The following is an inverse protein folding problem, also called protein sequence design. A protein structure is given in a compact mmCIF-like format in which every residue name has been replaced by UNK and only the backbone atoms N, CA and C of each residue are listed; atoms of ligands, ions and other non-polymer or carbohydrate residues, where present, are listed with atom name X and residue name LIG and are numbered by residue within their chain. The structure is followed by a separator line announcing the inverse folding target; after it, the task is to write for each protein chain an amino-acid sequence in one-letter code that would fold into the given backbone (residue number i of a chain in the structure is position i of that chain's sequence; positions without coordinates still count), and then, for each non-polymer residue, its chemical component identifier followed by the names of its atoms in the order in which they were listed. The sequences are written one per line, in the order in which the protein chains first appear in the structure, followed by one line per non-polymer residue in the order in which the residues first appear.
data_IF_558456402660
#
_entry.id   IF_558456402660
#
_cell.length_a   1.000
_cell.length_b   1.000
_cell.length_c   1.000
_cell.angle_alpha   90.00
_cell.angle_beta   90.00
_cell.angle_gamma   90.00
#
_symmetry.space_group_name_H-M   'P 1'
#
loop_
_entity.id
_entity.type
_entity.pdbx_description
1 polymer ?
#
# COMPACT_ATOMS: atom_id res chain seq x y z
N UNK A 1 -8.40 -7.47 -11.66
CA UNK A 1 -7.64 -8.27 -10.17
C UNK A 1 -8.84 -8.72 -9.69
N UNK A 2 -9.20 -9.38 -9.09
CA UNK A 2 -10.03 -10.25 -7.65
C UNK A 2 -9.73 -9.96 -6.56
N UNK A 3 -10.36 -8.98 -6.24
CA UNK A 3 -9.89 -7.80 -4.38
C UNK A 3 -9.88 -8.85 -3.10
N UNK A 4 -11.34 -9.98 -3.37
CA UNK A 4 -10.89 -10.90 -2.52
C UNK A 4 -10.10 -11.89 -2.29
N UNK A 5 -9.39 -12.17 -3.78
CA UNK A 5 -8.22 -12.83 -3.12
C UNK A 5 -7.19 -12.09 -2.94
N UNK A 6 -7.03 -10.83 -2.99
CA UNK A 6 -5.79 -10.44 -1.89
C UNK A 6 -6.06 -10.26 -0.76
N UNK A 7 -7.56 -10.50 -0.19
CA UNK A 7 -7.59 -10.30 1.25
C UNK A 7 -7.57 -11.76 1.85
N UNK A 8 -7.80 -12.42 0.92
CA UNK A 8 -7.31 -14.40 1.40
C UNK A 8 -6.10 -14.59 1.68
N UNK A 9 -4.90 -14.51 0.40
CA UNK A 9 -4.01 -14.74 0.75
C UNK A 9 -3.17 -13.61 1.90
N UNK A 10 -3.54 -12.72 2.52
CA UNK A 10 -3.25 -11.31 3.43
C UNK A 10 -3.74 -12.55 4.88
N UNK A 11 -4.91 -12.85 4.52
CA UNK A 11 -5.47 -13.82 5.94
C UNK A 11 -5.14 -15.10 6.41
N UNK A 12 -4.20 -15.46 4.71
CA UNK A 12 -3.72 -16.98 4.76
C UNK A 12 -1.90 -16.81 4.71
N UNK A 13 -1.90 -15.45 5.99
CA UNK A 13 -0.01 -15.11 5.72
C UNK A 13 0.69 -15.72 4.69
N UNK A 14 -0.01 -15.38 3.44
CA UNK A 14 0.92 -15.08 2.11
C UNK A 14 1.55 -13.94 2.24
N UNK A 15 2.50 -13.78 1.44
CA UNK A 15 3.05 -12.45 0.98
C UNK A 15 2.50 -11.72 -0.35
N UNK A 16 2.35 -10.72 -0.17
CA UNK A 16 1.42 -9.90 -1.45
C UNK A 16 2.77 -9.54 -2.12
N UNK A 17 3.06 -9.62 -3.65
CA UNK A 17 3.82 -8.98 -4.54
C UNK A 17 3.76 -7.39 -4.56
N UNK A 18 4.85 -6.83 -4.57
CA UNK A 18 5.04 -5.18 -4.94
C UNK A 18 4.04 -5.00 -5.73
N UNK A 19 3.41 -5.38 -6.81
CA UNK A 19 2.46 -5.17 -8.13
C UNK A 19 1.62 -5.10 -7.44
N UNK A 20 1.27 -6.57 -6.65
CA UNK A 20 -0.15 -6.33 -6.27
C UNK A 20 -0.59 -5.28 -4.98
N UNK A 21 0.48 -4.95 -4.35
CA UNK A 21 0.10 -3.76 -3.31
C UNK A 21 -0.05 -2.60 -4.16
N UNK A 22 0.69 -2.11 -5.45
CA UNK A 22 0.11 -0.90 -6.10
C UNK A 22 -1.20 -0.95 -6.72
N UNK A 23 -1.36 -2.04 -7.27
CA UNK A 23 -3.16 -2.01 -7.79
C UNK A 23 -3.75 -2.11 -6.55
N UNK A 24 -4.00 -2.41 -5.49
CA UNK A 24 -4.99 -2.18 -4.42
C UNK A 24 -4.82 -1.05 -4.09
N UNK A 25 -3.63 -0.07 -3.84
CA UNK A 25 -3.55 1.33 -3.38
C UNK A 25 -4.10 2.25 -4.33
N UNK A 26 -3.88 2.00 -5.61
CA UNK A 26 -4.27 2.50 -6.67
C UNK A 26 -5.45 2.53 -7.15
N UNK A 27 -6.37 1.05 -6.85
CA UNK A 27 -7.73 0.73 -7.14
C UNK A 27 -8.56 1.83 -6.25
N UNK A 28 -7.99 1.51 -4.62
CA UNK A 28 -8.76 2.27 -3.23
C UNK A 28 -8.51 3.95 -3.33
N UNK A 29 -7.49 4.73 -4.41
CA UNK A 29 -7.86 5.63 -4.49
C UNK A 29 -8.65 6.38 -5.48
N UNK A 30 -9.01 5.46 -6.43
CA UNK A 30 -9.54 5.82 -7.01
C UNK A 30 -11.33 5.28 -6.82
N UNK A 31 -11.85 5.12 -6.01
CA UNK A 31 -12.77 4.64 -5.14
C UNK A 31 -13.44 3.33 -5.60
N UNK A 32 -12.62 2.11 -6.46
CA UNK A 32 -12.82 1.61 -7.16
C UNK A 32 -12.77 -0.06 -6.25
N UNK A 33 -12.53 -0.03 -5.30
CA UNK A 33 -12.69 -0.74 -3.97
C UNK A 33 -13.37 -0.48 -2.80
N UNK A 34 -14.74 -0.87 -2.24
CA UNK A 34 -15.37 -0.69 -1.18
C UNK A 34 -15.00 -0.49 0.05
N UNK A 35 -14.90 0.69 0.49
CA UNK A 35 -14.29 0.25 2.32
C UNK A 35 -14.55 -0.88 3.05
N UNK A 36 -15.58 -1.60 2.83
CA UNK A 36 -15.26 -2.78 4.00
C UNK A 36 -14.60 -3.89 3.29
N UNK A 37 -14.65 -3.68 2.15
CA UNK A 37 -13.20 -4.95 1.77
C UNK A 37 -11.70 -4.03 2.15
N UNK A 38 -11.37 -3.11 2.09
CA UNK A 38 -9.94 -2.10 2.66
C UNK A 38 -10.67 -2.64 4.32
N UNK A 39 -11.18 -2.38 4.89
CA UNK A 39 -11.31 -2.54 6.22
C UNK A 39 -11.10 -4.39 6.58
N UNK A 40 -11.56 -5.47 5.68
CA UNK A 40 -11.30 -6.64 5.62
C UNK A 40 -9.31 -7.18 5.71
N UNK A 41 -8.89 -6.13 4.14
CA UNK A 41 -7.87 -6.44 4.33
C UNK A 41 -6.85 -5.81 5.47
N UNK A 42 -7.13 -4.36 5.88
CA UNK A 42 -6.71 -3.78 7.11
C UNK A 42 -6.71 -4.65 8.13
N UNK A 43 -7.75 -5.51 8.67
CA UNK A 43 -8.01 -6.26 9.67
C UNK A 43 -6.65 -7.92 9.68
N UNK A 44 -6.48 -8.18 7.99
CA UNK A 44 -5.70 -9.54 8.28
C UNK A 44 -4.49 -9.19 8.17
N UNK A 45 -4.04 -7.53 7.71
CA UNK A 45 -2.59 -7.40 8.20
C UNK A 45 -2.43 -6.78 9.61
N UNK A 46 -3.04 -6.89 10.38
CA UNK A 46 -3.24 -6.21 11.81
C UNK A 46 -2.81 -7.71 12.40
N UNK A 47 -3.47 -9.01 12.44
CA UNK A 47 -3.20 -10.10 12.33
C UNK A 47 -1.75 -11.43 11.78
N UNK A 48 -1.50 -10.81 10.67
CA UNK A 48 -0.57 -11.22 10.04
C UNK A 48 0.37 -10.50 9.65
N UNK A 49 0.83 -9.26 10.30
CA UNK A 49 1.81 -8.41 9.84
C UNK A 49 2.17 -8.47 8.39
N UNK A 50 2.79 -7.50 8.14
CA UNK A 50 3.94 -7.39 6.81
C UNK A 50 5.07 -7.55 7.13
N UNK A 51 5.80 -8.02 5.64
CA UNK A 51 7.37 -8.13 5.44
C UNK A 51 7.76 -6.58 5.43
N UNK A 52 9.15 -6.54 5.64
CA UNK A 52 9.52 -5.02 5.16
C UNK A 52 9.32 -5.12 3.72
N UNK A 53 9.59 -5.74 2.42
CA UNK A 53 9.23 -6.05 1.09
C UNK A 53 7.97 -5.27 0.99
N UNK A 54 6.90 -6.05 1.65
CA UNK A 54 5.94 -5.05 1.53
C UNK A 54 4.97 -4.09 2.43
N UNK A 55 5.94 -3.63 3.33
CA UNK A 55 5.85 -2.17 3.80
C UNK A 55 6.48 -1.35 3.11
N UNK A 56 7.64 -1.55 2.43
CA UNK A 56 8.16 -0.64 1.50
C UNK A 56 7.02 -0.45 0.30
N UNK A 57 6.48 -1.45 -0.69
CA UNK A 57 6.23 -1.64 -1.64
C UNK A 57 4.18 -0.63 -1.02
N UNK A 58 4.06 -0.85 -0.05
CA UNK A 58 2.97 0.13 0.42
C UNK A 58 3.05 0.95 0.48
N UNK A 59 4.63 1.85 1.18
CA UNK A 59 4.65 3.24 1.46
C UNK A 59 5.11 3.74 0.17
N UNK A 60 5.63 3.26 -0.82
CA UNK A 60 5.89 3.58 -2.44
C UNK A 60 4.62 3.52 -2.58
N UNK A 61 3.73 2.91 -2.57
CA UNK A 61 1.93 2.59 -3.44
C UNK A 61 1.40 4.16 -2.82
N UNK A 62 1.39 4.70 -1.44
CA UNK A 62 0.67 5.77 -0.96
C UNK A 62 1.27 6.69 -1.48
N UNK A 63 2.87 6.68 -1.30
CA UNK A 63 3.20 8.01 -1.78
C UNK A 63 3.02 8.40 -2.91
N UNK A 64 3.05 7.60 -4.08
CA UNK A 64 2.64 7.67 -5.73
C UNK A 64 1.65 7.68 -6.18
N UNK A 65 0.39 7.80 -4.75
CA UNK A 65 -0.90 7.63 -5.64
C UNK A 65 -1.54 9.03 -5.41
N UNK A 66 -0.78 10.57 -5.19
CA UNK A 66 -1.04 11.27 -4.96
C UNK A 66 0.02 12.51 -5.66
N UNK A 67 -0.02 13.93 -5.23
CA UNK A 67 1.06 14.65 -5.25
C UNK A 67 2.72 14.46 -5.17
N UNK A 68 3.45 13.77 -6.12
CA UNK A 68 5.36 14.09 -5.41
C UNK A 68 5.80 15.39 -5.63
N UNK A 69 6.22 16.05 -4.36
CA UNK A 69 6.79 17.32 -4.28
C UNK A 69 8.05 17.16 -4.61
N UNK A 70 8.28 17.78 -5.87
CA UNK A 70 10.03 17.92 -6.33
C UNK A 70 10.63 19.05 -5.46
N UNK A 71 11.53 18.99 -5.22
CA UNK A 71 12.83 20.04 -4.14
C UNK A 71 13.74 20.74 -5.35
N UNK A 72 13.38 21.93 -4.81
CA UNK A 72 14.35 22.73 -5.89
C UNK A 72 16.32 21.72 -5.77
N UNK A 73 17.11 22.44 -6.44
CA UNK A 73 18.24 21.80 -6.60
C UNK A 73 19.26 22.70 -5.56
N UNK A 74 19.53 22.17 -4.00
CA UNK A 74 20.20 23.26 -3.10
C UNK A 74 20.85 22.32 -2.09
N UNK A 75 22.48 22.81 -2.13
CA UNK A 75 23.41 22.14 -1.05
C UNK A 75 22.80 21.61 0.06
N UNK A 76 21.66 22.36 0.57
CA UNK A 76 21.53 22.33 2.48
C UNK A 76 20.36 20.95 2.36
N UNK A 77 20.87 20.35 3.25
CA UNK A 77 19.38 18.91 3.44
C UNK A 77 18.33 19.42 4.08
N UNK A 78 17.14 18.47 3.22
CA UNK A 78 16.04 19.15 3.61
C UNK A 78 15.57 17.77 4.81
N UNK A 79 15.31 18.43 6.04
CA UNK A 79 14.83 17.46 7.29
C UNK A 79 13.46 17.62 7.62
N UNK A 80 12.85 16.28 7.88
CA UNK A 80 11.81 16.45 7.97
C UNK A 80 11.82 15.67 10.00
N UNK A 81 10.69 15.69 11.08
CA UNK A 81 10.86 15.23 12.14
C UNK A 81 9.27 14.73 12.90
#
# INVERSE_FOLDING_TARGET
MNFLSLIEQKRDGVELSPEAINELIVAYSEASILDYQMAAFLMAVNFRGMSTDETRALTLAMRDSGKVLQFPEDDRPIVDK
#
